data_IF_148608592371
#
_entry.id   IF_148608592371
#
_cell.length_a   1.000
_cell.length_b   1.000
_cell.length_c   1.000
_cell.angle_alpha   90.00
_cell.angle_beta   90.00
_cell.angle_gamma   90.00
#
_symmetry.space_group_name_H-M   'P 1'
#
loop_
_entity.id
_entity.type
_entity.pdbx_description
1 polymer ?
#
# COMPACT_ATOMS: atom_id res chain seq x y z
N UNK A 1 -5.06 -18.92 -13.05
CA UNK A 1 -6.54 -18.80 -12.68
C UNK A 1 -6.37 -18.42 -11.24
N UNK A 2 -5.82 -17.22 -11.20
CA UNK A 2 -6.35 -16.89 -9.55
C UNK A 2 -7.55 -16.77 -9.10
N UNK A 3 -7.62 -17.30 -7.92
CA UNK A 3 -8.76 -17.45 -7.05
C UNK A 3 -9.00 -15.94 -6.40
N UNK A 4 -10.07 -15.67 -7.20
CA UNK A 4 -10.36 -14.18 -6.70
C UNK A 4 -10.57 -14.02 -5.30
N UNK A 5 -10.08 -13.44 -4.32
CA UNK A 5 -10.05 -13.77 -2.83
C UNK A 5 -11.46 -12.97 -2.53
N UNK A 6 -11.97 -13.74 -2.08
CA UNK A 6 -13.69 -12.56 -1.74
C UNK A 6 -13.23 -12.25 -0.33
N UNK A 7 -13.38 -10.76 -1.09
CA UNK A 7 -13.00 -9.95 -0.12
C UNK A 7 -14.17 -9.78 1.57
N UNK A 8 -15.59 -9.93 1.33
CA UNK A 8 -16.21 -10.34 2.18
C UNK A 8 -16.39 -11.04 3.19
N UNK A 9 -16.00 -12.49 2.79
CA UNK A 9 -15.57 -13.65 3.65
C UNK A 9 -14.15 -13.49 4.25
N UNK A 10 -13.65 -12.87 3.56
CA UNK A 10 -11.69 -12.13 4.95
C UNK A 10 -12.01 -11.08 5.39
N UNK A 11 -12.92 -10.50 5.13
CA UNK A 11 -13.76 -9.05 6.40
C UNK A 11 -14.14 -9.71 6.92
N UNK A 12 -15.44 -10.53 7.10
CA UNK A 12 -15.54 -12.10 8.24
C UNK A 12 -14.82 -12.47 9.03
N UNK A 13 -13.67 -13.16 8.41
CA UNK A 13 -13.08 -13.88 9.53
C UNK A 13 -12.23 -12.58 10.28
N UNK A 14 -11.38 -11.50 9.77
CA UNK A 14 -10.90 -10.69 10.58
C UNK A 14 -12.22 -10.25 11.80
N UNK A 15 -13.26 -9.76 11.51
CA UNK A 15 -13.83 -9.38 12.46
C UNK A 15 -14.28 -10.59 13.79
N UNK A 16 -14.45 -11.39 12.95
CA UNK A 16 -14.37 -12.60 14.03
C UNK A 16 -13.15 -12.68 14.37
N UNK A 17 -12.18 -12.95 14.15
CA UNK A 17 -10.87 -13.10 15.23
C UNK A 17 -10.78 -11.96 15.92
N UNK A 18 -11.11 -10.63 15.55
CA UNK A 18 -10.52 -9.73 16.55
C UNK A 18 -12.29 -9.39 17.24
N UNK A 19 -13.26 -10.32 17.99
CA UNK A 19 -14.18 -10.51 18.64
C UNK A 19 -14.91 -9.51 18.56
N UNK A 20 -15.32 -9.25 17.06
CA UNK A 20 -15.96 -7.76 16.81
C UNK A 20 -17.34 -7.95 16.32
N UNK A 21 -18.01 -9.24 16.63
CA UNK A 21 -19.36 -9.72 16.10
C UNK A 21 -20.13 -9.57 16.78
N UNK A 22 -21.33 -9.11 16.31
CA UNK A 22 -23.16 -9.18 17.46
C UNK A 22 -23.38 -10.25 17.35
N UNK A 23 -23.71 -11.01 16.45
CA UNK A 23 -24.26 -11.89 16.11
C UNK A 23 -24.22 -12.81 14.48
N UNK A 24 -25.35 -13.07 13.74
CA UNK A 24 -25.16 -13.52 12.53
C UNK A 24 -26.44 -13.13 12.12
N UNK A 25 -26.43 -12.59 10.80
CA UNK A 25 -28.08 -12.32 10.06
C UNK A 25 -28.33 -13.37 9.28
N UNK A 26 -29.50 -13.56 10.01
CA UNK A 26 -30.02 -14.80 9.45
C UNK A 26 -30.18 -15.04 7.80
N UNK A 27 -30.47 -13.89 7.62
CA UNK A 27 -31.22 -13.48 5.89
C UNK A 27 -29.59 -13.86 5.28
N UNK A 28 -28.42 -13.03 5.50
CA UNK A 28 -26.85 -13.47 4.54
C UNK A 28 -26.03 -14.10 4.98
N UNK A 29 -26.26 -14.31 6.22
CA UNK A 29 -25.28 -15.33 6.73
C UNK A 29 -23.77 -14.48 7.48
N UNK A 30 -23.93 -13.48 7.42
CA UNK A 30 -22.51 -12.75 7.66
C UNK A 30 -22.65 -11.97 8.89
N UNK A 31 -21.94 -11.68 9.79
CA UNK A 31 -21.62 -11.55 10.68
C UNK A 31 -21.82 -9.36 11.46
N UNK A 32 -23.23 -9.70 11.89
CA UNK A 32 -23.50 -8.40 12.21
C UNK A 32 -22.25 -7.86 13.19
N UNK A 33 -22.17 -6.42 12.74
CA UNK A 33 -21.03 -5.91 13.16
C UNK A 33 -21.25 -4.51 13.68
N UNK A 34 -21.07 -3.78 14.92
CA UNK A 34 -21.63 -2.67 15.31
C UNK A 34 -21.07 -1.19 14.60
N UNK A 35 -21.31 -0.09 14.67
CA UNK A 35 -20.74 0.94 13.99
C UNK A 35 -19.37 1.21 14.36
N UNK A 36 -19.39 0.84 16.12
CA UNK A 36 -18.19 0.89 16.57
C UNK A 36 -17.54 0.57 16.22
N UNK A 37 -17.15 -0.72 16.05
CA UNK A 37 -16.16 -2.02 15.83
C UNK A 37 -15.79 -1.45 13.89
N UNK A 38 -17.07 -1.08 13.16
CA UNK A 38 -16.87 -0.61 11.91
C UNK A 38 -15.98 0.81 12.01
N UNK A 39 -15.66 1.27 12.41
CA UNK A 39 -14.73 2.87 12.67
C UNK A 39 -13.55 2.51 13.44
N UNK A 40 -13.58 1.48 14.29
CA UNK A 40 -12.13 0.98 14.74
C UNK A 40 -11.34 -0.07 13.45
N UNK A 41 -12.13 -0.69 13.58
CA UNK A 41 -11.35 -1.60 11.68
C UNK A 41 -11.17 -0.35 10.59
N UNK A 42 -11.97 0.61 10.66
CA UNK A 42 -11.49 1.38 9.24
C UNK A 42 -10.13 2.14 10.02
N UNK A 43 -10.50 2.59 11.41
CA UNK A 43 -9.20 3.28 11.57
C UNK A 43 -7.83 2.38 11.59
N UNK A 44 -7.83 1.44 12.10
CA UNK A 44 -6.62 0.16 12.05
C UNK A 44 -6.06 0.01 10.32
N UNK A 45 -7.15 -0.01 9.90
CA UNK A 45 -6.70 -0.25 8.45
C UNK A 45 -6.03 0.83 7.71
N UNK A 46 -6.62 2.01 8.13
CA UNK A 46 -5.83 3.46 7.24
C UNK A 46 -4.71 3.54 8.13
N UNK A 47 -4.33 3.26 9.20
CA UNK A 47 -3.05 3.34 9.68
C UNK A 47 -1.94 2.41 9.33
N UNK A 48 -2.45 1.25 8.92
CA UNK A 48 -1.19 0.26 7.91
C UNK A 48 -0.77 0.76 6.57
N UNK A 49 -1.51 1.70 6.10
CA UNK A 49 -1.10 1.78 4.87
C UNK A 49 -0.91 3.39 4.97
N UNK A 50 -1.04 4.41 6.05
CA UNK A 50 -0.81 5.77 6.06
C UNK A 50 -1.82 6.45 5.47
N UNK A 51 -2.82 5.97 5.54
CA UNK A 51 -4.07 7.04 5.00
C UNK A 51 -4.70 7.91 5.81
N UNK A 52 -4.64 8.99 5.30
CA UNK A 52 -4.94 10.80 5.86
C UNK A 52 -6.19 11.21 4.78
N UNK A 53 -7.45 11.37 5.18
CA UNK A 53 -7.92 11.18 6.70
C UNK A 53 -8.44 9.37 6.63
N UNK A 54 -8.79 9.00 7.60
CA UNK A 54 -9.24 7.64 7.80
C UNK A 54 -10.36 7.21 6.89
N UNK A 55 -10.45 6.14 6.67
CA UNK A 55 -11.56 5.99 6.08
C UNK A 55 -12.96 6.02 6.65
N UNK A 56 -13.94 6.05 5.85
CA UNK A 56 -15.03 6.30 6.73
C UNK A 56 -15.77 4.34 7.51
N UNK A 57 -16.50 4.45 8.34
CA UNK A 57 -17.26 3.27 8.31
C UNK A 57 -18.47 2.64 8.01
N UNK A 58 -18.86 3.73 7.23
CA UNK A 58 -19.82 3.40 5.87
C UNK A 58 -18.92 2.87 4.77
N UNK A 59 -17.77 3.66 4.61
CA UNK A 59 -17.34 3.42 2.84
C UNK A 59 -16.51 1.46 3.57
N UNK A 60 -16.24 0.87 4.67
CA UNK A 60 -16.07 0.08 5.04
C UNK A 60 -17.15 -1.15 5.14
N UNK A 61 -18.12 -0.62 5.67
CA UNK A 61 -19.50 -1.20 5.58
C UNK A 61 -20.33 -1.34 4.01
N UNK A 62 -19.75 -0.63 2.96
CA UNK A 62 -20.21 -0.68 1.83
C UNK A 62 -19.25 -2.27 1.21
N UNK A 63 -18.33 -2.10 1.39
CA UNK A 63 -17.19 -3.01 0.89
C UNK A 63 -17.63 -4.67 1.57
N UNK A 64 -17.66 -4.51 2.87
CA UNK A 64 -18.28 -5.75 3.93
C UNK A 64 -19.23 -6.12 3.16
N UNK A 65 -20.50 -5.42 2.81
CA UNK A 65 -21.96 -5.51 2.18
C UNK A 65 -21.92 -6.07 0.90
N UNK A 66 -20.40 -5.72 -0.01
CA UNK A 66 -20.56 -6.11 -0.86
C UNK A 66 -21.37 -5.46 -2.03
N UNK A 67 -21.54 -4.00 -1.16
CA UNK A 67 -22.02 -3.14 -2.48
C UNK A 67 -21.09 -2.15 -3.55
N UNK A 68 -20.10 -2.00 -2.68
CA UNK A 68 -18.40 -1.57 -3.53
C UNK A 68 -17.58 -2.58 -3.29
N UNK A 69 -16.75 -2.14 -4.31
CA UNK A 69 -15.29 -2.89 -4.59
C UNK A 69 -14.23 -1.90 -3.80
N UNK A 70 -13.55 -2.59 -2.71
CA UNK A 70 -12.38 -2.04 -2.32
C UNK A 70 -11.34 -1.21 -3.68
N UNK A 71 -11.42 0.14 -3.22
CA UNK A 71 -10.03 0.79 -4.04
C UNK A 71 -8.69 -0.13 -3.48
N UNK A 72 -8.09 0.09 -4.16
CA UNK A 72 -6.32 -0.25 -4.49
C UNK A 72 -5.83 -0.45 -2.71
N UNK A 73 -5.52 0.85 -2.13
CA UNK A 73 -5.17 1.00 -0.94
C UNK A 73 -6.04 0.36 0.10
N UNK A 74 -7.18 0.24 0.38
CA UNK A 74 -8.35 -0.72 0.95
C UNK A 74 -7.59 -1.70 1.10
N UNK A 75 -8.14 -2.71 -0.63
CA UNK A 75 -7.32 -3.77 -0.40
C UNK A 75 -5.84 -3.98 0.29
N UNK A 76 -5.05 -3.39 -0.44
CA UNK A 76 -4.05 -3.43 0.53
C UNK A 76 -4.14 -3.77 2.36
N UNK A 77 -4.37 -2.49 2.76
CA UNK A 77 -4.93 -2.24 3.99
C UNK A 77 -5.68 -3.68 4.71
N UNK A 78 -6.28 -4.67 3.97
CA UNK A 78 -7.41 -5.54 4.32
C UNK A 78 -6.42 -6.89 4.26
N UNK A 79 -5.85 -6.82 3.38
CA UNK A 79 -4.23 -8.03 2.89
C UNK A 79 -3.54 -7.62 4.18
N UNK A 80 -2.72 -6.85 4.18
CA UNK A 80 -1.60 -6.52 5.20
C UNK A 80 -2.52 -6.58 6.86
N UNK A 81 -3.13 -6.41 7.61
CA UNK A 81 -4.26 -6.91 8.49
C UNK A 81 -4.77 -8.30 8.26
N UNK A 82 -4.70 -9.37 7.59
CA UNK A 82 -4.96 -10.53 7.30
C UNK A 82 -3.36 -10.83 7.38
N UNK A 83 -2.73 -10.71 6.87
CA UNK A 83 -1.10 -11.83 6.83
C UNK A 83 -0.69 -11.26 8.30
N UNK A 84 -1.07 -10.00 9.05
CA UNK A 84 -0.83 -9.74 10.38
C UNK A 84 -1.42 -10.35 11.49
N UNK A 85 -2.11 -11.31 10.86
CA UNK A 85 -2.70 -11.98 12.07
C UNK A 85 -2.29 -13.53 11.54
N UNK A 86 -1.81 -13.87 10.84
CA UNK A 86 -0.73 -15.02 10.28
C UNK A 86 0.60 -14.56 11.20
N UNK A 87 1.28 -13.72 11.80
CA UNK A 87 2.13 -13.32 12.17
C UNK A 87 2.92 -12.63 11.09
N UNK A 88 2.35 -12.39 10.05
CA UNK A 88 3.71 -11.47 9.07
C UNK A 88 3.45 -9.93 9.91
N UNK A 89 4.72 -9.57 9.98
CA UNK A 89 4.56 -8.14 10.11
C UNK A 89 4.24 -7.33 9.15
N UNK A 90 3.44 -6.16 9.66
CA UNK A 90 2.53 -5.31 9.00
C UNK A 90 3.58 -4.72 7.30
N UNK A 91 4.73 -4.69 7.82
CA UNK A 91 5.57 -3.91 7.09
C UNK A 91 5.88 -5.21 5.77
N UNK A 92 6.37 -6.32 6.27
CA UNK A 92 6.09 -7.51 5.11
C UNK A 92 5.07 -7.56 4.43
N UNK A 93 3.97 -7.61 4.96
CA UNK A 93 2.57 -7.42 4.35
C UNK A 93 2.24 -6.99 2.86
N UNK A 94 3.22 -5.76 2.72
CA UNK A 94 2.78 -4.39 1.65
C UNK A 94 4.21 -4.57 0.67
N UNK A 95 4.98 -5.72 0.93
CA UNK A 95 6.20 -5.56 0.18
C UNK A 95 5.67 -6.48 -1.44
N UNK A 96 6.40 -6.02 -2.01
CA UNK A 96 6.74 -6.70 -3.25
C UNK A 96 8.27 -7.26 -3.68
N UNK A 97 8.41 -7.97 -4.02
CA UNK A 97 9.86 -9.25 -4.53
C UNK A 97 10.03 -7.82 -5.65
N UNK A 98 11.37 -7.71 -5.40
CA UNK A 98 11.87 -6.96 -6.60
C UNK A 98 13.51 -7.21 -6.31
N UNK A 99 13.86 -7.16 -7.32
CA UNK A 99 15.10 -7.51 -7.72
C UNK A 99 16.41 -5.96 -7.41
N UNK A 100 16.85 -5.61 -6.34
CA UNK A 100 17.39 -4.65 -6.35
C UNK A 100 18.92 -4.72 -6.43
N UNK A 101 19.98 -3.76 -7.16
CA UNK A 101 20.65 -3.18 -7.49
C UNK A 101 21.56 -2.89 -6.66
N UNK A 102 22.09 -3.36 -5.42
CA UNK A 102 22.73 -1.99 -5.10
C UNK A 102 24.53 -2.14 -4.94
N UNK A 103 25.33 -0.59 -4.67
CA UNK A 103 26.93 -1.20 -4.05
C UNK A 103 27.06 -1.73 -2.91
N UNK A 104 28.05 -3.23 -2.96
CA UNK A 104 27.86 -4.07 -1.72
C UNK A 104 28.71 -3.14 -0.29
N UNK A 105 29.06 -2.06 -0.81
CA UNK A 105 29.93 -1.37 0.27
C UNK A 105 29.25 -0.69 1.19
N UNK A 106 27.24 -0.15 0.41
CA UNK A 106 26.29 0.75 0.99
C UNK A 106 25.49 -0.33 1.68
N UNK A 107 25.13 -1.62 0.92
CA UNK A 107 23.91 -2.11 1.87
C UNK A 107 24.82 -3.11 2.46
N UNK A 108 24.36 -3.44 3.58
CA UNK A 108 24.73 -4.56 4.14
C UNK A 108 23.78 -5.98 4.62
N UNK A 109 24.20 -7.14 4.54
CA UNK A 109 23.11 -8.27 4.44
C UNK A 109 21.94 -8.03 5.90
N UNK A 110 20.73 -7.87 5.49
CA UNK A 110 19.63 -7.65 6.30
C UNK A 110 19.00 -6.57 6.39
N UNK A 111 19.82 -5.58 5.47
CA UNK A 111 19.16 -3.71 5.01
C UNK A 111 17.91 -3.74 4.72
N UNK A 112 16.97 -2.94 5.32
CA UNK A 112 15.80 -2.76 4.89
C UNK A 112 15.61 -1.08 4.18
N UNK A 113 15.24 -1.39 2.76
CA UNK A 113 14.86 -0.20 2.30
C UNK A 113 13.83 -0.01 2.76
N UNK A 114 13.88 1.49 2.95
CA UNK A 114 13.02 2.20 3.50
C UNK A 114 12.99 3.66 2.06
N UNK A 115 11.69 3.04 1.73
CA UNK A 115 11.65 4.50 0.67
C UNK A 115 10.79 4.48 -0.41
N UNK A 116 9.78 5.38 -1.14
CA UNK A 116 9.12 5.59 -2.20
C UNK A 116 10.00 5.22 -3.51
N UNK A 117 10.31 4.48 -4.57
CA UNK A 117 10.73 4.59 -5.96
C UNK A 117 10.11 6.03 -6.49
N UNK A 118 10.99 6.42 -7.34
CA UNK A 118 10.34 7.45 -7.84
C UNK A 118 11.16 7.16 -9.49
N UNK A 119 10.04 7.47 -10.65
CA UNK A 119 10.73 7.72 -11.91
C UNK A 119 11.98 8.25 -12.24
N UNK A 120 12.92 8.30 -13.05
CA UNK A 120 13.94 9.23 -13.10
C UNK A 120 13.36 10.53 -14.06
N UNK A 121 13.55 11.89 -13.62
CA UNK A 121 12.82 12.72 -14.13
C UNK A 121 13.69 13.07 -16.15
N UNK A 122 14.79 11.88 -15.84
CA UNK A 122 15.52 12.55 -17.22
C UNK A 122 14.90 11.73 -18.87
N UNK A 123 14.22 12.41 -19.90
CA UNK A 123 13.54 11.69 -20.54
C UNK A 123 14.41 10.61 -21.16
N UNK A 124 13.58 8.93 -21.79
CA UNK A 124 14.42 8.10 -22.36
C UNK A 124 15.07 7.58 -20.96
N UNK A 125 15.55 7.62 -19.82
CA UNK A 125 16.41 6.91 -18.85
C UNK A 125 15.14 5.67 -18.27
N UNK A 126 14.04 5.55 -18.03
CA UNK A 126 13.73 4.26 -17.76
C UNK A 126 13.46 3.72 -16.63
N UNK A 127 14.71 4.03 -15.87
CA UNK A 127 14.90 3.90 -14.86
C UNK A 127 14.42 4.28 -13.18
N UNK A 128 13.90 3.74 -12.41
CA UNK A 128 13.06 3.71 -11.37
C UNK A 128 14.38 3.60 -10.27
N UNK A 129 14.21 4.36 -8.85
CA UNK A 129 15.30 4.75 -8.11
C UNK A 129 14.47 5.26 -6.69
N UNK A 130 15.24 4.56 -5.71
CA UNK A 130 15.05 4.95 -4.41
C UNK A 130 16.05 6.09 -4.05
N UNK A 131 15.47 7.11 -3.94
CA UNK A 131 16.15 8.83 -3.73
C UNK A 131 16.36 8.84 -2.55
N UNK A 132 18.01 8.43 -1.89
CA UNK A 132 18.78 9.01 -0.32
C UNK A 132 18.20 10.40 0.14
N UNK A 133 17.35 11.07 -0.84
CA UNK A 133 17.33 12.44 -0.36
C UNK A 133 16.04 12.97 -0.94
N UNK A 134 15.00 13.46 -0.07
CA UNK A 134 13.36 13.66 -0.73
C UNK A 134 13.87 14.53 -1.84
N UNK A 135 14.28 15.37 -2.08
CA UNK A 135 14.24 16.06 -3.55
C UNK A 135 15.51 15.65 -4.33
N UNK A 136 15.94 14.35 -4.69
CA UNK A 136 16.42 13.77 -6.09
C UNK A 136 15.21 13.65 -6.80
N UNK A 137 15.29 14.31 -7.44
CA UNK A 137 14.69 13.97 -8.97
C UNK A 137 15.62 13.00 -10.08
N UNK A 138 16.82 12.50 -9.99
CA UNK A 138 17.72 11.91 -10.80
C UNK A 138 18.66 10.57 -10.63
N UNK A 139 18.33 9.41 -10.99
CA UNK A 139 18.66 8.56 -10.31
C UNK A 139 20.60 8.48 -10.91
N UNK A 140 21.38 9.32 -11.10
CA UNK A 140 22.63 9.86 -11.29
C UNK A 140 23.07 10.98 -11.78
N UNK A 141 24.23 11.88 -10.96
CA UNK A 141 24.46 12.90 -11.92
C UNK A 141 24.77 13.37 -13.36
N UNK A 142 25.07 12.43 -13.72
CA UNK A 142 24.89 12.29 -15.29
C UNK A 142 23.78 12.41 -16.09
N UNK A 143 22.73 12.23 -15.53
CA UNK A 143 21.22 12.02 -15.97
C UNK A 143 20.70 13.52 -15.70
N UNK A 144 20.90 13.88 -14.98
CA UNK A 144 21.12 15.29 -14.24
C UNK A 144 21.64 16.44 -15.02
N UNK A 145 22.82 16.27 -15.68
CA UNK A 145 23.66 16.82 -16.58
C UNK A 145 23.28 16.96 -17.98
N UNK A 146 22.78 15.73 -18.12
CA UNK A 146 21.86 15.81 -19.48
C UNK A 146 20.52 16.13 -19.91
N UNK A 147 19.84 16.32 -18.71
CA UNK A 147 18.56 17.09 -18.65
C UNK A 147 19.26 18.29 -18.71
N UNK A 148 19.71 18.79 -18.28
CA UNK A 148 20.14 20.21 -18.11
C UNK A 148 20.43 20.68 -19.36
N UNK A 149 21.41 19.79 -19.88
CA UNK A 149 21.87 20.08 -21.34
C UNK A 149 20.98 20.10 -22.46
N UNK A 150 20.03 19.02 -22.21
CA UNK A 150 19.02 19.10 -23.08
C UNK A 150 17.60 20.32 -22.82
N UNK A 151 17.53 20.51 -21.77
CA UNK A 151 16.53 21.76 -22.04
C UNK A 151 17.22 23.00 -22.23
N UNK A 152 18.68 23.75 -22.16
CA UNK A 152 19.45 24.61 -22.43
C UNK A 152 19.62 24.68 -24.21
N UNK A 153 19.62 23.28 -24.95
CA UNK A 153 19.38 23.17 -26.20
C UNK A 153 17.87 23.05 -26.64
N UNK A 154 16.82 22.76 -25.92
CA UNK A 154 15.49 23.17 -26.72
C UNK A 154 14.20 24.47 -26.38
N UNK A 155 15.49 25.26 -25.38
CA UNK A 155 15.11 26.69 -24.81
C UNK A 155 13.79 26.58 -24.39
N UNK A 156 13.63 25.99 -23.32
CA UNK A 156 12.86 25.30 -22.13
C UNK A 156 13.04 26.07 -21.14
N UNK A 157 13.21 27.15 -20.74
CA UNK A 157 13.40 27.70 -19.84
C UNK A 157 11.78 28.20 -19.39
N UNK A 158 11.16 27.31 -18.29
CA UNK A 158 10.56 28.11 -17.24
C UNK A 158 10.48 27.05 -16.50
#
# INVERSE_FOLDING_TARGET
MSELINIQQFLSTIFEAKGRTEGVDPKTGRFLVSRKDMALTAQELSRLVGKQPPWSPRALQSVYAGTNEPGKKMLAAILAMGAAMDGVSPALANKVEMRLYANPANVRAGAVVLGESRACLRPGCGVSFVPNVPWRKFCSEECRAQFARDAALNGTGD
#
